data_IF_858998847360
#
_entry.id   IF_858998847360
#
_cell.length_a   1.000
_cell.length_b   1.000
_cell.length_c   1.000
_cell.angle_alpha   90.00
_cell.angle_beta   90.00
_cell.angle_gamma   90.00
#
_symmetry.space_group_name_H-M   'P 1'
#
loop_
_entity.id
_entity.type
_entity.pdbx_description
1 polymer ?
#
# COMPACT_ATOMS: atom_id res chain seq x y z
N UNK A 1 19.97 21.32 -0.48
CA UNK A 1 19.31 21.10 -1.95
C UNK A 1 17.67 20.45 -1.72
N UNK A 2 16.93 21.54 -2.23
CA UNK A 2 15.49 21.19 -1.57
C UNK A 2 14.25 20.02 -2.42
N UNK A 3 14.90 18.46 -1.88
CA UNK A 3 14.72 17.79 -3.23
C UNK A 3 13.08 18.04 -3.26
N UNK A 4 12.50 18.22 -2.37
CA UNK A 4 10.62 18.23 -2.60
C UNK A 4 10.59 19.24 -3.62
N UNK A 5 10.80 20.43 -3.43
CA UNK A 5 11.03 21.28 -4.93
C UNK A 5 10.84 21.14 -6.03
N UNK A 6 11.99 20.17 -6.32
CA UNK A 6 12.49 19.15 -7.59
C UNK A 6 11.63 18.52 -7.67
N UNK A 7 11.04 17.30 -6.76
CA UNK A 7 10.63 16.44 -7.09
C UNK A 7 8.71 16.99 -7.53
N UNK A 8 8.39 18.02 -6.65
CA UNK A 8 6.78 18.79 -6.75
C UNK A 8 6.89 19.23 -8.47
N UNK A 9 8.22 20.05 -8.78
CA UNK A 9 8.33 20.22 -9.90
C UNK A 9 7.93 19.46 -11.24
N UNK A 10 8.78 18.18 -11.05
CA UNK A 10 8.64 16.98 -12.20
C UNK A 10 7.46 16.32 -12.32
N UNK A 11 6.33 16.60 -10.54
CA UNK A 11 5.38 15.95 -11.10
C UNK A 11 4.12 17.22 -11.65
N UNK A 12 4.65 18.02 -11.62
CA UNK A 12 3.28 19.19 -12.21
C UNK A 12 3.95 19.23 -13.27
N UNK A 13 5.27 18.92 -14.15
CA UNK A 13 5.90 18.66 -15.76
C UNK A 13 4.95 17.65 -16.09
N UNK A 14 5.14 16.29 -15.39
CA UNK A 14 4.95 15.33 -15.81
C UNK A 14 3.57 15.12 -16.21
N UNK A 15 2.48 15.70 -14.67
CA UNK A 15 0.92 15.70 -15.07
C UNK A 15 0.69 16.63 -15.87
N UNK A 16 1.58 17.92 -16.39
CA UNK A 16 0.95 18.73 -17.67
C UNK A 16 1.70 18.09 -19.05
N UNK A 17 2.07 17.16 -19.20
CA UNK A 17 2.51 16.69 -20.16
C UNK A 17 1.49 15.52 -20.33
N UNK A 18 1.29 14.50 -19.12
CA UNK A 18 0.24 14.11 -19.45
C UNK A 18 -1.09 14.32 -20.02
N UNK A 19 -1.54 15.46 -19.14
CA UNK A 19 -2.34 16.18 -19.78
C UNK A 19 -2.94 16.73 -20.87
N UNK A 20 -1.77 17.36 -21.68
CA UNK A 20 -1.11 17.45 -22.71
C UNK A 20 -1.43 16.31 -24.11
N UNK A 21 -0.79 15.04 -23.89
CA UNK A 21 -1.03 14.04 -24.29
C UNK A 21 -2.62 13.34 -24.50
N UNK A 22 -3.01 13.66 -23.56
CA UNK A 22 -4.34 13.26 -23.73
C UNK A 22 -5.76 14.38 -24.59
N UNK A 23 -5.18 15.46 -24.30
CA UNK A 23 -5.99 16.67 -25.14
C UNK A 23 -5.12 16.06 -26.63
N UNK A 24 -4.20 15.80 -26.95
CA UNK A 24 -4.03 15.22 -28.43
C UNK A 24 -4.03 14.17 -28.87
N UNK A 25 -4.43 13.06 -27.98
CA UNK A 25 -5.01 11.91 -28.18
C UNK A 25 -6.89 11.96 -28.68
N UNK A 26 -7.56 12.89 -27.95
CA UNK A 26 -8.62 13.19 -28.48
C UNK A 26 -9.05 13.64 -29.64
N UNK A 27 -8.13 14.73 -29.84
CA UNK A 27 -7.75 15.90 -31.53
C UNK A 27 -7.33 15.44 -32.71
N UNK A 28 -6.41 14.71 -32.32
CA UNK A 28 -5.76 13.50 -33.64
C UNK A 28 -6.27 12.26 -34.04
N UNK A 29 -6.93 11.64 -34.40
CA UNK A 29 -6.97 10.50 -35.45
C UNK A 29 -5.68 9.85 -35.50
N UNK A 30 -5.33 9.14 -34.34
CA UNK A 30 -4.10 8.19 -34.41
C UNK A 30 -3.74 7.38 -35.19
N UNK A 31 -2.63 7.56 -35.79
CA UNK A 31 -2.03 5.55 -36.03
C UNK A 31 -1.93 5.38 -34.79
N UNK A 32 -2.59 4.35 -33.81
CA UNK A 32 -2.49 4.47 -32.61
C UNK A 32 -1.50 4.13 -31.77
N UNK A 33 -0.55 3.83 -31.52
CA UNK A 33 0.94 3.05 -31.35
C UNK A 33 1.57 3.91 -30.48
N UNK A 34 2.26 5.19 -30.88
CA UNK A 34 3.23 6.49 -30.38
C UNK A 34 2.18 7.06 -29.62
N UNK A 35 1.45 7.66 -29.86
CA UNK A 35 0.60 8.41 -28.37
C UNK A 35 0.59 7.61 -27.45
N UNK A 36 -0.35 6.35 -27.65
CA UNK A 36 -0.58 5.71 -26.24
C UNK A 36 0.93 5.44 -25.53
N UNK A 37 1.97 5.32 -26.10
CA UNK A 37 3.04 5.12 -25.04
C UNK A 37 4.01 6.45 -24.50
N UNK A 38 3.58 7.39 -25.53
CA UNK A 38 3.79 9.04 -24.87
C UNK A 38 2.83 9.34 -23.72
N UNK A 39 1.76 8.96 -23.62
CA UNK A 39 0.78 9.01 -22.53
C UNK A 39 0.79 8.11 -21.24
N UNK A 40 1.33 6.90 -21.69
CA UNK A 40 1.85 5.98 -20.50
C UNK A 40 3.17 6.38 -20.09
N UNK A 41 4.08 6.70 -20.75
CA UNK A 41 5.03 7.12 -19.80
C UNK A 41 5.09 8.35 -18.96
N UNK A 42 4.07 9.36 -19.52
CA UNK A 42 3.68 10.62 -18.95
C UNK A 42 3.31 10.60 -17.76
N UNK A 43 2.20 9.47 -17.10
CA UNK A 43 1.29 8.68 -16.24
C UNK A 43 2.13 8.17 -14.99
N UNK A 44 2.93 6.87 -16.10
CA UNK A 44 4.35 6.00 -15.15
C UNK A 44 5.07 7.12 -14.43
N UNK A 45 5.49 8.30 -15.31
CA UNK A 45 6.36 9.61 -14.17
C UNK A 45 5.92 10.42 -13.22
N UNK A 46 4.60 10.07 -13.76
CA UNK A 46 3.82 10.96 -11.98
C UNK A 46 3.16 9.99 -11.40
N UNK A 47 3.28 9.06 -11.58
CA UNK A 47 2.90 8.29 -10.26
C UNK A 47 3.94 7.52 -9.91
N UNK A 48 4.92 7.52 -9.98
CA UNK A 48 6.45 7.10 -10.09
C UNK A 48 6.94 8.22 -8.86
N UNK A 49 6.72 9.57 -9.58
CA UNK A 49 7.19 10.87 -8.94
C UNK A 49 6.67 11.37 -7.57
N UNK A 50 5.11 10.30 -7.22
CA UNK A 50 4.49 10.96 -5.76
C UNK A 50 5.12 9.91 -4.91
N UNK A 51 5.04 8.61 -5.51
CA UNK A 51 5.57 7.61 -4.55
C UNK A 51 6.87 7.59 -4.34
N UNK A 52 7.90 8.13 -4.85
CA UNK A 52 9.28 8.57 -4.51
C UNK A 52 9.15 9.54 -3.76
N UNK A 53 8.53 11.09 -4.05
CA UNK A 53 8.25 11.82 -2.77
C UNK A 53 8.28 11.23 -1.56
N UNK A 54 6.84 10.37 -1.22
CA UNK A 54 6.16 9.69 -0.18
C UNK A 54 7.74 8.81 0.45
N UNK A 55 8.47 8.19 -0.39
CA UNK A 55 9.44 7.18 -0.26
C UNK A 55 10.45 8.31 0.40
N UNK A 56 11.16 9.61 -0.09
CA UNK A 56 12.02 10.05 0.35
C UNK A 56 11.41 10.73 1.87
N UNK A 57 10.33 11.28 1.88
CA UNK A 57 9.85 11.70 3.10
C UNK A 57 9.76 11.05 4.58
N UNK A 58 9.70 9.83 3.63
CA UNK A 58 9.58 8.75 5.07
C UNK A 58 10.85 8.24 5.39
N UNK A 59 11.74 8.31 4.26
CA UNK A 59 13.54 7.69 4.29
C UNK A 59 13.91 8.80 5.59
N UNK A 60 13.66 10.00 5.78
CA UNK A 60 14.23 11.12 6.34
C UNK A 60 13.57 10.55 7.63
N UNK A 61 12.79 9.82 8.29
CA UNK A 61 12.33 9.91 9.57
C UNK A 61 12.83 8.23 9.87
N UNK A 62 13.71 8.62 11.29
CA UNK A 62 14.22 7.02 11.49
C UNK A 62 13.64 5.91 11.74
N UNK A 63 12.45 5.85 12.15
CA UNK A 63 11.42 4.86 12.69
C UNK A 63 11.10 4.07 11.07
N UNK A 64 10.60 5.10 9.86
CA UNK A 64 10.41 4.62 8.83
C UNK A 64 10.99 4.60 7.90
N UNK A 65 12.42 4.56 8.48
CA UNK A 65 13.53 4.78 7.06
C UNK A 65 13.90 3.81 6.01
N UNK A 66 13.52 2.48 6.68
CA UNK A 66 13.54 1.23 5.71
C UNK A 66 12.09 0.81 4.87
N UNK A 67 11.62 1.66 5.43
CA UNK A 67 10.15 1.35 4.42
C UNK A 67 10.63 2.64 3.45
N UNK A 68 10.84 3.61 3.47
CA UNK A 68 11.33 5.09 3.18
C UNK A 68 12.08 4.69 1.86
N UNK A 69 13.51 3.60 2.01
CA UNK A 69 14.60 3.01 0.81
C UNK A 69 13.89 2.17 0.15
N UNK A 70 13.13 1.10 0.72
CA UNK A 70 12.43 0.48 -0.31
C UNK A 70 11.45 0.42 -1.56
N UNK A 71 10.94 1.55 -0.88
CA UNK A 71 9.41 1.88 -1.88
C UNK A 71 10.34 2.87 -2.48
N UNK A 72 11.00 3.50 -2.29
CA UNK A 72 12.18 4.33 -3.33
C UNK A 72 12.64 3.51 -4.46
N UNK A 73 13.34 2.28 -4.20
CA UNK A 73 13.62 1.12 -5.12
C UNK A 73 12.87 0.87 -5.85
N UNK A 74 11.61 0.21 -5.34
CA UNK A 74 10.89 -0.30 -6.54
C UNK A 74 10.18 0.47 -6.93
N UNK A 75 10.01 1.63 -6.54
CA UNK A 75 9.26 2.58 -7.43
C UNK A 75 10.21 2.60 -8.61
N UNK A 76 11.63 3.15 -8.62
CA UNK A 76 12.71 3.20 -9.36
C UNK A 76 12.47 1.80 -10.65
N UNK A 77 12.77 0.84 -9.67
CA UNK A 77 12.72 -0.32 -10.77
C UNK A 77 11.47 -0.56 -11.29
N UNK A 78 10.62 -0.04 -10.84
CA UNK A 78 9.17 -0.25 -11.67
C UNK A 78 8.88 0.82 -12.79
N UNK A 79 9.56 1.81 -12.58
CA UNK A 79 9.23 3.08 -13.30
C UNK A 79 10.39 2.93 -14.63
N UNK A 80 11.68 2.29 -14.14
CA UNK A 80 12.65 1.54 -15.29
C UNK A 80 12.00 0.60 -16.27
N UNK A 81 11.26 -0.15 -15.99
CA UNK A 81 11.17 -1.88 -16.42
C UNK A 81 10.00 -1.06 -17.20
N UNK A 82 9.26 -0.32 -16.52
CA UNK A 82 8.07 -0.02 -17.24
C UNK A 82 8.61 1.29 -18.70
N UNK A 83 9.42 2.05 -18.57
CA UNK A 83 9.88 3.09 -19.30
C UNK A 83 10.45 1.95 -20.43
N UNK A 84 11.71 1.04 -20.32
CA UNK A 84 12.12 -0.21 -21.34
C UNK A 84 11.18 -0.60 -22.07
N UNK A 85 9.64 -0.99 -21.57
CA UNK A 85 8.59 -1.86 -21.98
C UNK A 85 7.88 -1.07 -23.09
N UNK A 86 7.98 0.39 -22.93
CA UNK A 86 7.33 1.12 -23.56
C UNK A 86 7.80 0.98 -25.05
N UNK A 87 8.86 1.40 -24.71
CA UNK A 87 10.30 1.73 -25.92
C UNK A 87 10.78 0.67 -26.88
N UNK A 88 11.41 -0.33 -26.14
CA UNK A 88 11.61 -1.32 -26.45
C UNK A 88 11.18 -2.10 -28.01
N UNK A 89 9.22 -1.93 -28.65
CA UNK A 89 9.41 -2.31 -29.66
C UNK A 89 9.81 -1.59 -30.92
N UNK A 90 9.80 -0.01 -30.64
CA UNK A 90 9.98 0.63 -31.29
C UNK A 90 11.74 0.34 -31.73
N UNK A 91 12.46 -0.23 -30.96
CA UNK A 91 14.48 -0.61 -30.88
C UNK A 91 14.38 -1.86 -31.87
N UNK A 92 13.59 -2.63 -31.78
CA UNK A 92 13.71 -3.89 -31.68
C UNK A 92 12.28 -4.40 -32.69
N UNK A 93 12.55 -4.85 -33.86
CA UNK A 93 11.57 -5.17 -34.63
C UNK A 93 11.25 -6.59 -34.80
N UNK A 94 12.00 -7.25 -34.93
CA UNK A 94 11.64 -8.65 -34.53
C UNK A 94 11.67 -9.97 -33.09
N UNK A 95 12.43 -9.21 -32.60
CA UNK A 95 12.76 -9.78 -31.06
C UNK A 95 11.78 -9.04 -29.95
N UNK A 96 11.26 -7.43 -30.65
CA UNK A 96 10.61 -6.79 -28.88
C UNK A 96 9.58 -6.95 -28.58
N UNK A 97 8.53 -8.24 -28.96
CA UNK A 97 7.71 -8.47 -28.59
C UNK A 97 7.57 -9.22 -27.14
N UNK A 98 8.67 -10.20 -26.98
CA UNK A 98 8.69 -10.58 -26.21
C UNK A 98 9.52 -10.40 -24.67
N UNK A 99 10.13 -9.66 -25.29
CA UNK A 99 11.01 -8.70 -24.51
C UNK A 99 9.99 -7.36 -23.67
N UNK A 100 9.24 -6.84 -24.74
CA UNK A 100 8.49 -5.77 -24.50
C UNK A 100 7.69 -6.79 -23.00
N UNK A 101 6.89 -7.79 -23.56
CA UNK A 101 6.25 -8.31 -22.36
C UNK A 101 6.61 -9.19 -20.92
N UNK A 102 8.11 -9.34 -20.81
CA UNK A 102 8.55 -9.55 -19.84
C UNK A 102 8.67 -8.27 -19.38
N UNK A 103 9.15 -7.46 -19.64
CA UNK A 103 9.25 -5.89 -19.55
C UNK A 103 8.38 -5.38 -18.58
N UNK A 104 7.11 -5.64 -19.37
CA UNK A 104 6.19 -5.36 -18.42
C UNK A 104 5.29 -5.85 -17.35
N UNK A 105 5.52 -7.39 -17.52
CA UNK A 105 5.60 -8.32 -16.65
C UNK A 105 6.54 -7.96 -15.26
N UNK A 106 7.00 -7.51 -15.54
CA UNK A 106 8.66 -7.40 -14.33
C UNK A 106 8.22 -6.07 -14.06
N UNK A 107 7.47 -5.00 -14.57
CA UNK A 107 7.02 -4.05 -13.98
C UNK A 107 6.18 -3.96 -13.19
N UNK A 108 5.13 -5.53 -13.45
CA UNK A 108 3.86 -5.02 -12.93
C UNK A 108 4.15 -5.73 -11.34
N UNK A 109 4.60 -6.99 -11.56
CA UNK A 109 5.48 -7.42 -10.35
C UNK A 109 6.32 -6.83 -9.08
N UNK A 110 7.14 -5.27 -9.75
CA UNK A 110 7.78 -4.62 -9.06
C UNK A 110 6.85 -4.08 -8.41
N UNK A 111 5.54 -3.26 -9.15
CA UNK A 111 4.89 -2.69 -8.59
C UNK A 111 3.59 -3.26 -7.41
N UNK A 112 3.32 -4.62 -7.55
CA UNK A 112 2.75 -5.15 -7.04
C UNK A 112 3.11 -5.71 -5.41
N UNK A 113 4.15 -6.52 -5.81
CA UNK A 113 5.33 -6.96 -4.78
C UNK A 113 5.91 -6.38 -4.36
N UNK A 114 6.46 -5.20 -4.70
CA UNK A 114 7.27 -3.94 -4.22
C UNK A 114 5.93 -3.32 -3.28
N UNK A 115 5.35 -3.35 -3.51
CA UNK A 115 3.96 -2.84 -2.47
C UNK A 115 3.96 -3.04 -1.14
N UNK A 116 4.03 -4.70 -1.51
CA UNK A 116 3.38 -5.80 -0.22
C UNK A 116 4.98 -5.55 0.58
N UNK A 117 6.37 -6.10 0.20
CA UNK A 117 7.22 -5.49 0.51
C UNK A 117 7.39 -4.31 1.23
N UNK A 118 7.07 -3.17 0.87
CA UNK A 118 7.29 -2.27 1.56
C UNK A 118 5.96 -2.13 2.73
N UNK A 119 4.97 -2.34 2.54
CA UNK A 119 4.05 -2.38 3.39
C UNK A 119 4.59 -3.28 4.79
N UNK A 120 5.44 -4.15 4.67
CA UNK A 120 5.92 -5.00 5.37
C UNK A 120 7.78 -4.54 6.41
N UNK A 121 7.93 -3.54 5.42
CA UNK A 121 8.99 -2.97 6.63
C UNK A 121 8.23 -2.08 7.05
N UNK A 122 7.27 -0.98 6.54
CA UNK A 122 6.36 -0.16 7.33
C UNK A 122 5.89 -0.92 8.79
N UNK A 123 5.86 -2.08 8.65
CA UNK A 123 5.17 -2.71 10.00
C UNK A 123 6.46 -2.82 11.06
N UNK A 124 7.61 -2.89 10.38
CA UNK A 124 9.18 -2.87 11.65
C UNK A 124 8.74 -2.53 12.45
N UNK A 125 8.30 -0.16 12.35
CA UNK A 125 8.18 0.53 12.77
C UNK A 125 7.16 -0.06 14.07
N UNK A 126 6.51 -0.85 14.12
CA UNK A 126 5.48 -1.23 15.43
C UNK A 126 5.95 -2.49 15.81
N UNK A 127 6.51 -2.39 17.08
CA UNK A 127 6.97 -3.94 17.92
C UNK A 127 6.23 -4.77 17.64
N UNK A 128 4.87 -5.02 18.00
CA UNK A 128 3.53 -5.69 17.80
C UNK A 128 3.52 -6.28 16.14
N UNK A 129 3.73 -5.87 15.41
CA UNK A 129 4.00 -5.86 13.99
C UNK A 129 5.12 -6.11 13.47
N UNK A 130 6.04 -5.89 13.74
CA UNK A 130 7.56 -6.87 13.31
C UNK A 130 7.64 -7.63 12.64
N UNK A 131 7.12 -8.88 13.59
CA UNK A 131 7.26 -10.28 13.01
C UNK A 131 6.61 -10.85 12.49
N UNK A 132 4.93 -9.95 11.82
CA UNK A 132 4.17 -9.91 10.74
C UNK A 132 5.27 -9.71 9.42
N UNK A 133 5.55 -8.41 9.89
CA UNK A 133 6.26 -7.50 8.93
C UNK A 133 7.14 -8.02 7.99
N UNK A 134 8.38 -9.02 9.04
CA UNK A 134 9.14 -9.54 8.69
C UNK A 134 8.94 -10.74 7.43
N UNK A 135 8.02 -11.25 7.68
CA UNK A 135 7.33 -12.74 7.34
C UNK A 135 6.45 -12.29 6.23
N UNK A 136 6.42 -11.33 5.84
CA UNK A 136 5.63 -10.28 4.89
C UNK A 136 6.50 -10.13 3.76
N UNK A 137 7.61 -9.11 4.10
CA UNK A 137 8.83 -8.46 3.69
C UNK A 137 9.09 -9.86 2.99
N UNK A 138 9.80 -11.08 3.70
CA UNK A 138 10.76 -12.05 3.06
C UNK A 138 9.90 -12.69 2.14
N UNK A 139 8.93 -13.46 2.99
CA UNK A 139 7.87 -14.23 1.48
C UNK A 139 8.05 -13.73 -0.04
N UNK A 140 7.37 -12.42 0.46
CA UNK A 140 7.10 -11.16 -0.89
C UNK A 140 8.48 -10.98 -1.94
N UNK A 141 10.05 -11.15 -1.13
CA UNK A 141 10.85 -11.08 -1.84
C UNK A 141 10.96 -12.51 -2.51
N UNK A 142 10.92 -13.26 -1.98
CA UNK A 142 11.29 -14.89 -2.13
C UNK A 142 10.33 -14.79 -3.46
N UNK A 143 9.16 -14.63 -3.85
CA UNK A 143 7.84 -14.86 -4.63
C UNK A 143 8.45 -13.71 -5.86
N UNK A 144 8.92 -12.83 -5.95
CA UNK A 144 8.97 -11.51 -6.81
C UNK A 144 10.54 -11.95 -7.13
N UNK A 145 11.63 -12.52 -6.52
CA UNK A 145 12.55 -13.26 -7.25
C UNK A 145 12.60 -14.68 -7.73
N UNK A 146 11.63 -15.64 -7.71
CA UNK A 146 10.83 -16.83 -8.30
C UNK A 146 10.23 -16.52 -9.20
N UNK A 147 9.56 -15.04 -9.51
CA UNK A 147 8.62 -14.70 -10.58
C UNK A 147 9.44 -14.21 -11.96
N UNK A 148 10.14 -13.69 -10.84
CA UNK A 148 11.22 -13.05 -11.90
C UNK A 148 12.14 -13.72 -12.37
N UNK A 149 12.77 -15.40 -12.05
CA UNK A 149 13.22 -15.93 -12.65
C UNK A 149 12.56 -16.58 -13.92
N UNK A 150 11.05 -16.82 -13.20
CA UNK A 150 10.15 -17.64 -14.47
C UNK A 150 9.84 -16.33 -15.93
N UNK A 151 9.82 -15.68 -15.37
CA UNK A 151 9.83 -14.49 -16.58
C UNK A 151 11.28 -14.55 -17.81
N UNK A 152 12.37 -14.16 -17.05
CA UNK A 152 13.53 -14.29 -17.90
C UNK A 152 14.36 -15.89 -17.89
N UNK A 153 14.05 -17.10 -17.85
CA UNK A 153 14.15 -17.99 -18.10
C UNK A 153 13.61 -18.61 -19.21
N UNK A 154 12.40 -18.24 -19.08
CA UNK A 154 11.54 -18.71 -20.75
C UNK A 154 10.46 -20.17 -20.05
N UNK A 155 10.03 -21.01 -21.33
CA UNK A 155 8.92 -21.67 -20.92
C UNK A 155 9.07 -22.65 -20.02
N UNK A 156 10.41 -23.16 -20.24
CA UNK A 156 9.92 -24.79 -19.45
C UNK A 156 9.91 -25.03 -17.96
N UNK A 157 10.26 -23.74 -16.93
CA UNK A 157 10.38 -23.57 -16.04
C UNK A 157 8.68 -23.25 -15.33
N UNK A 158 7.84 -22.40 -16.45
CA UNK A 158 6.92 -21.60 -16.05
C UNK A 158 5.77 -22.44 -15.59
N UNK A 159 5.45 -23.49 -16.17
CA UNK A 159 4.33 -24.18 -15.22
C UNK A 159 4.63 -25.07 -14.67
N UNK A 160 5.53 -25.46 -13.66
CA UNK A 160 6.07 -26.06 -12.34
C UNK A 160 6.02 -24.74 -11.09
N UNK A 161 6.78 -24.43 -12.08
CA UNK A 161 6.45 -22.79 -10.62
C UNK A 161 5.11 -21.87 -10.51
N UNK A 162 4.20 -21.80 -11.45
CA UNK A 162 3.25 -21.09 -11.21
C UNK A 162 2.37 -22.17 -9.95
N UNK A 163 2.33 -23.51 -9.91
CA UNK A 163 1.79 -23.97 -9.01
C UNK A 163 1.65 -23.62 -7.45
N UNK A 164 2.95 -23.74 -7.74
CA UNK A 164 3.91 -23.25 -6.06
C UNK A 164 3.48 -21.87 -5.64
N UNK A 165 3.53 -21.18 -6.65
CA UNK A 165 4.13 -19.30 -6.84
C UNK A 165 2.75 -18.45 -6.42
N UNK A 166 1.60 -19.72 -7.15
CA UNK A 166 0.16 -18.68 -7.28
C UNK A 166 -0.38 -18.70 -6.09
N UNK A 167 -0.32 -20.09 -5.32
CA UNK A 167 -1.13 -19.89 -4.08
C UNK A 167 -1.10 -19.52 -2.73
N UNK A 168 1.05 -19.18 -3.25
CA UNK A 168 1.34 -18.57 -2.00
C UNK A 168 1.05 -16.38 -2.60
N UNK A 169 1.48 -16.49 -3.44
CA UNK A 169 0.92 -15.11 -4.26
C UNK A 169 -0.27 -14.57 -3.60
N UNK A 170 -1.39 -15.46 -4.07
CA UNK A 170 -2.87 -14.75 -3.87
C UNK A 170 -2.98 -14.38 -2.29
N UNK A 171 -2.73 -15.56 -1.58
CA UNK A 171 -3.15 -15.73 -0.01
C UNK A 171 -2.72 -15.52 0.65
N UNK A 172 -1.30 -15.45 1.02
CA UNK A 172 -0.51 -15.09 1.90
C UNK A 172 -0.12 -13.45 2.24
N UNK A 173 -0.80 -12.59 1.74
CA UNK A 173 -1.27 -11.32 1.87
C UNK A 173 -2.65 -11.20 2.83
N UNK A 174 -3.17 -11.99 2.47
CA UNK A 174 -4.57 -12.11 3.58
C UNK A 174 -4.21 -13.10 4.60
N UNK A 175 -3.25 -14.08 4.94
CA UNK A 175 -2.89 -14.25 5.73
C UNK A 175 -1.83 -13.16 6.90
N UNK A 176 -1.08 -12.43 6.37
CA UNK A 176 -0.74 -11.28 6.96
C UNK A 176 -1.59 -10.42 7.70
N UNK A 177 -2.66 -10.51 6.77
CA UNK A 177 -3.62 -8.91 7.16
C UNK A 177 -4.62 -9.50 8.15
N UNK A 178 -4.40 -10.58 8.12
CA UNK A 178 -5.78 -12.13 9.23
C UNK A 178 -4.50 -11.66 10.35
N UNK A 179 -3.44 -11.91 10.37
CA UNK A 179 -2.51 -11.62 11.60
C UNK A 179 -2.69 -10.69 12.41
N UNK A 180 -3.04 -9.95 12.27
CA UNK A 180 -3.27 -8.22 12.92
C UNK A 180 -4.13 -8.41 13.94
N UNK A 181 -3.47 -8.04 15.05
CA UNK A 181 -4.11 -8.86 16.39
C UNK A 181 -5.27 -7.63 17.11
N UNK A 182 -6.33 -7.91 17.19
CA UNK A 182 -7.39 -7.40 17.76
C UNK A 182 -8.47 -8.39 18.48
N UNK A 183 -8.81 -9.09 17.86
CA UNK A 183 -9.86 -10.44 18.27
C UNK A 183 -9.32 -11.63 17.65
N UNK A 184 -8.82 -12.56 18.65
CA UNK A 184 -8.46 -13.69 18.36
C UNK A 184 -9.77 -15.01 17.54
N UNK A 185 -10.54 -14.97 18.02
CA UNK A 185 -11.15 -15.67 17.09
C UNK A 185 -11.83 -15.13 15.60
N UNK A 186 -11.62 -14.14 15.31
CA UNK A 186 -11.71 -13.60 14.09
C UNK A 186 -10.60 -13.69 13.25
N UNK A 187 -9.22 -13.48 14.15
CA UNK A 187 -8.12 -13.88 13.56
C UNK A 187 -7.84 -15.44 12.72
N UNK A 188 -8.38 -15.91 13.54
CA UNK A 188 -8.44 -17.71 13.73
C UNK A 188 -9.05 -18.22 12.86
N UNK A 189 -10.53 -17.72 12.64
CA UNK A 189 -11.24 -17.82 11.86
C UNK A 189 -10.69 -17.50 10.10
N UNK A 190 -10.52 -16.48 10.15
CA UNK A 190 -9.82 -15.88 8.60
C UNK A 190 -8.77 -16.50 8.58
N UNK A 191 -7.76 -16.85 8.96
CA UNK A 191 -6.59 -17.86 8.73
C UNK A 191 -6.70 -19.10 8.49
N UNK A 192 -7.67 -19.34 9.60
CA UNK A 192 -8.45 -21.05 8.70
C UNK A 192 -8.82 -21.45 7.62
N UNK A 193 -9.47 -19.67 7.22
CA UNK A 193 -9.74 -20.03 5.63
C UNK A 193 -9.12 -19.83 4.63
N UNK A 194 -8.06 -18.91 4.89
CA UNK A 194 -6.87 -18.60 4.03
C UNK A 194 -6.37 -19.99 3.58
N UNK A 195 -5.89 -20.59 4.82
CA UNK A 195 -5.17 -21.58 4.85
C UNK A 195 -5.97 -23.16 3.75
N UNK A 196 -7.32 -23.21 4.24
CA UNK A 196 -8.37 -24.15 3.53
C UNK A 196 -7.96 -23.62 2.18
N UNK A 197 -8.00 -22.36 1.64
CA UNK A 197 -7.94 -21.96 0.31
C UNK A 197 -6.99 -22.35 -0.21
N UNK A 198 -5.68 -22.16 0.04
CA UNK A 198 -4.27 -22.37 -0.14
C UNK A 198 -4.11 -23.93 -0.10
N UNK A 199 -4.37 -25.01 0.70
CA UNK A 199 -4.52 -26.23 0.77
C UNK A 199 -5.36 -26.73 -0.49
N UNK A 200 -6.89 -26.28 -0.83
CA UNK A 200 -7.60 -26.55 -1.99
C UNK A 200 -7.34 -26.25 -3.16
N UNK A 201 -6.29 -24.93 -3.13
CA UNK A 201 -5.73 -24.38 -4.39
C UNK A 201 -4.43 -25.59 -4.91
N UNK A 202 -3.71 -25.39 -3.87
CA UNK A 202 -3.14 -26.65 -4.08
C UNK A 202 -3.06 -28.25 -4.76
N UNK A 203 -4.16 -28.44 -4.08
CA UNK A 203 -4.30 -29.88 -3.96
C UNK A 203 -4.86 -29.86 -5.83
N UNK A 204 -5.81 -28.94 -5.72
CA UNK A 204 -6.49 -28.82 -7.49
C UNK A 204 -5.54 -28.38 -8.34
N UNK A 205 -4.35 -27.57 -8.23
CA UNK A 205 -3.60 -27.46 -8.90
C UNK A 205 -2.55 -28.87 -9.49
N UNK A 206 -2.20 -29.70 -8.08
CA UNK A 206 -1.33 -30.52 -8.52
C UNK A 206 -2.25 -31.84 -8.86
N UNK A 207 -3.27 -32.01 -8.65
CA UNK A 207 -4.08 -33.28 -9.25
C UNK A 207 -5.15 -33.18 -10.47
N UNK A 208 -5.13 -32.53 -10.90
CA UNK A 208 -5.49 -32.11 -12.25
C UNK A 208 -4.23 -30.73 -12.90
N UNK A 209 -3.26 -31.38 -12.57
CA UNK A 209 -1.57 -30.58 -13.56
C UNK A 209 -2.07 -29.07 -14.17
N UNK A 210 -3.45 -28.40 -13.19
CA UNK A 210 -3.20 -26.97 -13.53
C UNK A 210 -4.70 -26.83 -13.91
N UNK A 211 -5.56 -27.63 -14.39
CA UNK A 211 -6.79 -28.08 -14.72
C UNK A 211 -7.80 -27.33 -13.55
N UNK A 212 -8.21 -26.39 -12.94
CA UNK A 212 -8.69 -26.39 -12.21
C UNK A 212 -10.06 -26.35 -12.58
N UNK A 213 -10.74 -26.44 -13.72
CA UNK A 213 -12.09 -26.51 -14.42
C UNK A 213 -12.25 -28.03 -14.07
N UNK A 214 -11.53 -28.86 -13.73
CA UNK A 214 -11.85 -30.77 -13.93
C UNK A 214 -12.35 -30.96 -12.43
N UNK A 215 -12.55 -29.56 -11.58
CA UNK A 215 -13.29 -30.44 -10.59
C UNK A 215 -13.76 -28.63 -9.68
N UNK A 216 -14.99 -28.83 -10.82
CA UNK A 216 -15.98 -27.21 -9.92
C UNK A 216 -15.91 -27.03 -8.37
N UNK A 217 -16.34 -28.20 -7.52
CA UNK A 217 -16.39 -28.57 -6.38
C UNK A 217 -14.75 -27.79 -5.66
N UNK A 218 -13.56 -28.27 -5.97
CA UNK A 218 -12.68 -27.54 -5.67
C UNK A 218 -12.16 -26.62 -5.86
N UNK A 219 -12.70 -25.93 -7.26
CA UNK A 219 -12.82 -24.22 -7.38
C UNK A 219 -13.52 -23.50 -6.38
N UNK A 220 -14.93 -23.87 -6.39
CA UNK A 220 -15.91 -23.36 -5.73
C UNK A 220 -15.46 -22.68 -4.61
N UNK A 221 -14.89 -23.84 -3.93
CA UNK A 221 -14.59 -24.04 -1.85
C UNK A 221 -13.51 -23.45 -1.92
N UNK A 222 -12.64 -23.15 -3.06
CA UNK A 222 -11.12 -22.11 -2.88
C UNK A 222 -11.46 -20.87 -3.11
N UNK A 223 -12.89 -20.54 -4.37
CA UNK A 223 -13.20 -18.85 -4.23
C UNK A 223 -13.93 -18.47 -3.08
N UNK A 224 -14.72 -19.41 -2.46
CA UNK A 224 -15.59 -19.35 -1.15
C UNK A 224 -14.54 -18.76 -0.18
N UNK A 225 -13.95 -20.11 0.69
CA UNK A 225 -12.98 -19.59 0.95
C UNK A 225 -12.04 -18.61 1.19
N UNK A 226 -11.09 -18.15 0.32
CA UNK A 226 -10.73 -16.91 -0.03
C UNK A 226 -10.67 -15.98 -0.25
N UNK A 227 -12.31 -16.25 -0.63
CA UNK A 227 -13.00 -14.63 -1.27
C UNK A 227 -13.54 -14.26 0.86
N UNK A 228 -13.85 -15.11 1.42
CA UNK A 228 -14.48 -15.01 2.84
C UNK A 228 -12.98 -14.11 3.77
N UNK A 229 -11.79 -15.14 3.65
CA UNK A 229 -10.81 -14.81 4.01
C UNK A 229 -10.49 -13.50 3.55
N UNK A 230 -10.21 -13.29 2.29
CA UNK A 230 -10.00 -11.63 2.19
C UNK A 230 -11.19 -10.68 2.39
N UNK A 231 -12.45 -10.55 2.55
CA UNK A 231 -13.31 -9.78 3.39
C UNK A 231 -13.07 -9.70 5.02
N UNK A 232 -12.53 -10.72 5.39
CA UNK A 232 -12.32 -10.81 6.98
C UNK A 232 -10.89 -10.29 7.52
N UNK A 233 -9.90 -10.62 6.08
CA UNK A 233 -8.86 -9.55 6.32
C UNK A 233 -8.96 -8.28 6.33
N UNK A 234 -9.49 -7.85 5.43
CA UNK A 234 -9.90 -6.07 5.18
C UNK A 234 -10.92 -5.61 6.19
N UNK A 235 -11.62 -6.71 7.03
CA UNK A 235 -12.48 -6.16 8.01
C UNK A 235 -11.36 -6.03 9.14
N UNK A 236 -10.59 -6.78 9.52
CA UNK A 236 -9.69 -6.88 10.60
C UNK A 236 -8.57 -5.46 10.32
N UNK A 237 -7.94 -5.24 9.45
CA UNK A 237 -7.40 -3.76 9.15
C UNK A 237 -8.46 -2.92 9.40
N UNK A 238 -9.57 -2.74 8.71
CA UNK A 238 -10.54 -1.77 8.95
C UNK A 238 -10.89 -1.09 10.79
N UNK A 239 -11.12 -2.56 11.52
CA UNK A 239 -11.17 -2.68 12.82
C UNK A 239 -9.88 -2.81 13.78
N UNK A 240 -8.45 -2.69 13.44
CA UNK A 240 -7.57 -2.87 14.02
C UNK A 240 -7.69 -0.81 14.86
N UNK A 241 -8.03 -0.18 14.19
CA UNK A 241 -8.30 1.01 14.70
C UNK A 241 -8.69 1.44 15.99
N UNK A 242 -8.10 2.77 16.58
CA UNK A 242 -8.56 3.33 17.87
C UNK A 242 -9.90 3.47 17.63
N UNK A 243 -10.60 3.36 18.87
CA UNK A 243 -12.27 3.56 18.92
C UNK A 243 -12.59 5.08 18.08
N UNK A 244 -11.86 5.87 19.30
CA UNK A 244 -11.99 7.18 18.94
C UNK A 244 -11.90 7.81 17.44
N UNK A 245 -11.39 7.18 16.57
CA UNK A 245 -10.77 7.56 15.20
C UNK A 245 -11.89 7.09 14.23
N UNK A 246 -12.83 5.77 14.80
CA UNK A 246 -13.38 5.00 13.62
C UNK A 246 -15.11 6.15 12.97
N UNK A 247 -14.99 5.74 11.80
CA UNK A 247 -16.28 6.63 11.03
C UNK A 247 -17.02 5.53 10.99
N UNK A 248 -18.24 5.09 11.80
CA UNK A 248 -18.61 3.24 11.61
C UNK A 248 -19.36 3.37 10.27
N UNK A 249 -19.80 4.41 9.86
CA UNK A 249 -20.43 4.98 8.48
C UNK A 249 -19.34 4.56 6.98
N UNK A 250 -18.74 5.20 7.26
CA UNK A 250 -17.67 4.60 6.29
C UNK A 250 -16.79 3.56 5.93
N UNK A 251 -16.57 2.81 7.45
CA UNK A 251 -16.25 1.71 7.47
C UNK A 251 -17.24 0.68 7.04
N UNK A 252 -18.45 0.43 7.08
CA UNK A 252 -19.49 0.12 6.60
C UNK A 252 -19.74 -0.05 5.02
N UNK A 253 -19.76 1.09 4.81
CA UNK A 253 -19.29 1.60 3.23
C UNK A 253 -18.79 0.68 2.35
N UNK A 254 -16.86 1.00 2.96
CA UNK A 254 -16.23 0.07 2.58
C UNK A 254 -16.13 -1.25 2.31
N UNK A 255 -16.70 -1.63 3.83
CA UNK A 255 -16.64 -3.51 3.76
C UNK A 255 -17.87 -3.94 3.03
N UNK A 256 -18.89 -2.89 2.73
CA UNK A 256 -19.81 -3.39 1.64
C UNK A 256 -19.23 -3.58 0.32
N UNK A 257 -18.70 -2.08 -0.31
CA UNK A 257 -17.94 -2.24 -1.76
C UNK A 257 -16.45 -3.59 -1.79
N UNK A 258 -16.37 -3.52 -0.44
CA UNK A 258 -15.42 -4.69 -0.84
C UNK A 258 -16.07 -6.21 -0.92
N UNK A 259 -16.26 -6.27 -0.38
CA UNK A 259 -17.54 -7.76 -0.05
C UNK A 259 -18.10 -8.13 -1.64
N UNK A 260 -18.86 -6.74 -2.26
CA UNK A 260 -19.21 -7.23 -3.53
C UNK A 260 -18.48 -7.14 -4.78
N UNK A 261 -17.33 -6.42 -4.57
CA UNK A 261 -16.56 -6.54 -5.49
C UNK A 261 -15.80 -8.18 -5.75
N UNK A 262 -15.04 -8.53 -4.41
CA UNK A 262 -14.40 -10.16 -4.28
C UNK A 262 -15.45 -11.06 -4.39
N UNK A 263 -16.86 -10.35 -4.08
CA UNK A 263 -18.28 -11.70 -4.86
C UNK A 263 -17.79 -11.64 -6.37
N UNK A 264 -17.96 -10.32 -6.88
CA UNK A 264 -17.96 -10.24 -8.55
C UNK A 264 -16.68 -10.92 -8.92
N UNK A 265 -15.31 -10.69 -8.63
CA UNK A 265 -14.31 -11.13 -8.97
C UNK A 265 -14.27 -12.53 -9.05
N UNK A 266 -14.95 -13.20 -7.62
CA UNK A 266 -15.09 -15.11 -7.68
C UNK A 266 -15.92 -15.48 -8.56
N UNK A 267 -17.00 -14.80 -9.08
CA UNK A 267 -18.37 -14.76 -9.99
C UNK A 267 -17.13 -14.52 -11.28
N UNK A 268 -16.29 -13.66 -11.96
CA UNK A 268 -15.59 -13.81 -13.09
C UNK A 268 -14.75 -14.72 -12.69
N UNK A 269 -14.04 -14.81 -11.90
CA UNK A 269 -12.87 -16.03 -12.43
C UNK A 269 -13.72 -17.39 -12.34
N UNK A 270 -14.52 -17.84 -11.83
CA UNK A 270 -15.70 -18.75 -11.87
C UNK A 270 -16.24 -19.17 -13.34
N UNK A 271 -16.89 -18.15 -14.04
CA UNK A 271 -17.04 -18.58 -15.33
C UNK A 271 -15.72 -18.54 -16.65
N UNK A 272 -14.76 -17.58 -16.14
CA UNK A 272 -13.47 -18.05 -16.88
C UNK A 272 -13.11 -19.21 -16.34
N UNK A 273 -12.65 -19.87 -15.99
CA UNK A 273 -11.95 -21.64 -15.61
C UNK A 273 -13.21 -22.63 -15.95
N UNK A 274 -14.77 -22.10 -16.44
CA UNK A 274 -15.63 -22.79 -17.01
C UNK A 274 -15.38 -23.04 -18.27
N UNK A 275 -14.35 -22.00 -18.76
CA UNK A 275 -14.47 -21.28 -20.76
C UNK A 275 -15.75 -21.03 -21.08
N UNK A 276 -16.37 -20.56 -20.49
CA UNK A 276 -17.86 -19.55 -20.95
C UNK A 276 -17.30 -18.21 -21.04
N UNK A 277 -17.73 -17.88 -22.18
CA UNK A 277 -17.66 -16.42 -22.65
C UNK A 277 -18.34 -15.48 -21.56
N UNK A 278 -16.81 -14.96 -21.05
CA UNK A 278 -17.36 -14.21 -20.07
C UNK A 278 -18.11 -12.62 -20.69
N UNK A 279 -19.40 -12.71 -19.51
CA UNK A 279 -20.25 -11.72 -20.40
C UNK A 279 -19.64 -9.76 -19.87
N UNK A 280 -19.86 -9.34 -20.93
CA UNK A 280 -18.94 -8.12 -21.22
C UNK A 280 -19.69 -6.90 -19.72
N UNK A 281 -20.83 -7.49 -19.45
CA UNK A 281 -21.18 -6.59 -18.43
C UNK A 281 -20.37 -7.14 -16.78
N UNK A 282 -20.73 -8.02 -16.76
CA UNK A 282 -19.68 -8.51 -15.50
C UNK A 282 -18.00 -8.34 -15.51
N UNK A 283 -17.72 -8.14 -16.72
CA UNK A 283 -15.83 -7.79 -16.92
C UNK A 283 -15.78 -6.45 -16.25
N UNK A 284 -16.73 -5.82 -16.73
CA UNK A 284 -16.65 -4.14 -16.78
C UNK A 284 -16.83 -3.85 -14.97
N UNK A 285 -18.25 -4.41 -15.08
CA UNK A 285 -18.64 -4.47 -13.51
C UNK A 285 -17.13 -4.26 -12.56
N UNK A 286 -16.72 -5.76 -12.42
CA UNK A 286 -15.31 -6.26 -11.96
C UNK A 286 -14.51 -5.48 -11.92
N UNK A 287 -14.09 -4.96 -12.79
CA UNK A 287 -12.95 -3.81 -13.00
C UNK A 287 -13.37 -2.66 -12.42
N UNK A 288 -14.82 -1.58 -12.85
CA UNK A 288 -14.89 -0.99 -12.32
C UNK A 288 -15.38 -0.91 -10.61
N UNK A 289 -15.56 -1.85 -10.10
CA UNK A 289 -15.78 -2.13 -8.58
C UNK A 289 -14.24 -2.08 -8.01
N UNK A 290 -13.20 -3.26 -8.33
CA UNK A 290 -12.08 -3.19 -8.20
C UNK A 290 -11.52 -1.61 -8.03
N UNK A 291 -11.43 -0.91 -8.54
CA UNK A 291 -11.06 0.11 -9.04
C UNK A 291 -11.84 0.97 -7.31
N UNK A 292 -12.89 1.06 -7.59
CA UNK A 292 -13.78 1.70 -6.40
C UNK A 292 -13.55 1.24 -5.32
N UNK A 293 -13.38 0.23 -4.93
CA UNK A 293 -12.84 -0.49 -3.69
C UNK A 293 -11.50 -0.31 -3.17
N UNK A 294 -10.48 -0.34 -4.34
CA UNK A 294 -9.55 0.57 -4.21
C UNK A 294 -9.13 1.76 -3.50
N UNK A 295 -10.12 2.99 -4.23
CA UNK A 295 -9.91 4.04 -4.12
C UNK A 295 -10.71 4.24 -2.77
N UNK A 296 -11.61 3.48 -2.54
CA UNK A 296 -12.38 3.82 -0.91
C UNK A 296 -11.43 3.32 0.21
N UNK A 297 -11.20 2.12 -0.08
CA UNK A 297 -9.91 1.56 0.78
C UNK A 297 -8.63 2.84 1.32
N UNK A 298 -8.48 3.18 0.41
CA UNK A 298 -7.33 4.56 0.11
C UNK A 298 -8.25 6.32 0.55
N UNK A 299 -8.91 6.32 0.51
CA UNK A 299 -9.87 7.31 0.53
C UNK A 299 -10.07 7.46 2.57
N UNK A 300 -10.11 6.33 2.33
CA UNK A 300 -10.38 5.61 4.47
C UNK A 300 -9.38 5.84 5.15
N UNK A 301 -7.91 5.22 4.29
CA UNK A 301 -6.60 5.11 5.62
C UNK A 301 -6.10 6.58 5.14
N UNK A 302 -6.39 7.25 4.02
CA UNK A 302 -5.94 8.41 4.06
C UNK A 302 -6.47 9.59 5.01
N UNK A 303 -7.98 9.21 4.84
CA UNK A 303 -8.91 10.24 5.34
C UNK A 303 -8.26 10.65 6.87
N UNK A 304 -8.36 8.95 7.08
CA UNK A 304 -7.81 8.71 8.82
C UNK A 304 -6.20 9.43 9.25
N UNK A 305 -5.35 8.99 8.15
CA UNK A 305 -4.15 9.92 8.07
C UNK A 305 -4.14 11.35 8.44
N UNK A 306 -5.04 11.81 7.82
CA UNK A 306 -5.32 13.28 7.77
C UNK A 306 -5.92 13.43 8.83
N UNK A 307 -6.99 12.90 9.55
CA UNK A 307 -7.58 13.21 10.83
C UNK A 307 -6.60 12.90 12.37
N UNK A 308 -5.88 11.97 12.12
CA UNK A 308 -4.96 11.46 13.34
C UNK A 308 -3.65 12.82 13.22
N UNK A 309 -3.50 13.32 12.14
CA UNK A 309 -2.33 14.35 12.26
C UNK A 309 -2.90 15.89 12.31
N UNK A 310 -4.45 15.99 11.54
CA UNK A 310 -4.76 17.36 11.41
C UNK A 310 -5.42 17.90 13.00
N UNK A 311 -6.03 16.70 13.58
CA UNK A 311 -7.28 16.55 15.03
C UNK A 311 -6.50 16.27 16.23
N UNK A 312 -4.65 16.54 16.46
CA UNK A 312 -4.07 16.98 17.04
C UNK A 312 -4.16 18.86 17.26
N UNK A 313 -5.70 19.09 17.22
CA UNK A 313 -5.92 20.38 17.33
C UNK A 313 -5.89 20.34 18.91
N UNK A 314 -4.79 21.16 19.56
CA UNK A 314 -4.53 21.55 20.69
C UNK A 314 -4.87 22.51 21.25
N UNK A 315 -6.28 22.17 21.86
CA UNK A 315 -7.19 23.51 22.39
C UNK A 315 -5.86 24.17 23.71
N UNK A 316 -5.13 23.94 23.84
CA UNK A 316 -4.14 24.24 25.07
C UNK A 316 -3.79 25.92 24.32
N UNK A 317 -4.30 26.75 25.35
CA UNK A 317 -3.44 27.80 25.38
C UNK A 317 -1.91 28.19 25.24
N UNK A 318 -1.55 29.21 24.41
CA UNK A 318 -0.01 29.18 23.51
C UNK A 318 0.71 28.98 24.59
N UNK A 319 1.89 28.70 24.81
CA UNK A 319 2.96 28.87 25.37
C UNK A 319 3.27 30.85 25.90
N UNK A 320 2.63 30.90 26.69
CA UNK A 320 3.60 32.63 27.07
C UNK A 320 5.23 32.29 27.80
N UNK A 321 5.92 33.32 26.54
CA UNK A 321 7.07 33.34 27.05
C UNK A 321 7.60 34.55 26.45
N UNK A 322 8.96 34.40 26.40
CA UNK A 322 10.21 35.59 26.19
C UNK A 322 10.39 35.06 24.69
N UNK A 323 10.50 36.52 23.84
CA UNK A 323 11.22 35.96 22.74
C UNK A 323 12.59 36.32 22.99
N UNK A 324 14.07 35.12 22.19
CA UNK A 324 14.95 34.89 22.72
C UNK A 324 16.23 35.97 22.69
N UNK A 325 15.41 36.97 21.90
CA UNK A 325 16.22 38.08 20.89
C UNK A 325 15.78 39.70 21.36
N UNK A 326 14.90 40.00 21.70
CA UNK A 326 14.28 41.33 22.48
C UNK A 326 13.74 41.03 23.64
N UNK A 327 13.93 39.98 24.44
CA UNK A 327 13.06 40.04 25.30
C UNK A 327 11.05 40.21 25.58
N UNK A 328 11.02 40.55 24.68
CA UNK A 328 9.48 40.70 24.60
C UNK A 328 8.59 39.78 24.73
N UNK A 329 8.02 40.01 25.78
CA UNK A 329 6.67 38.95 26.47
C UNK A 329 5.63 39.08 24.56
N UNK A 330 5.28 37.26 24.68
CA UNK A 330 4.59 37.17 23.56
C UNK A 330 3.94 35.94 23.61
N UNK A 331 2.55 35.50 23.13
CA UNK A 331 2.06 34.20 23.04
C UNK A 331 2.37 33.59 22.53
N UNK A 332 3.10 32.35 22.32
CA UNK A 332 3.70 31.10 21.16
C UNK A 332 2.71 30.31 20.80
N UNK A 333 2.26 30.80 20.29
CA UNK A 333 0.96 29.39 19.67
C UNK A 333 2.01 28.12 18.87
N UNK A 334 1.55 27.37 19.36
CA UNK A 334 2.01 25.66 18.80
C UNK A 334 2.36 25.99 16.87
N UNK A 335 3.15 26.06 16.13
CA UNK A 335 3.36 25.85 15.21
C UNK A 335 4.24 27.32 14.88
N UNK A 336 3.97 28.08 13.99
CA UNK A 336 5.24 29.46 13.62
C UNK A 336 4.18 30.62 13.78
N UNK A 337 5.64 31.28 14.60
CA UNK A 337 4.98 32.61 15.42
C UNK A 337 6.22 33.67 14.69
N UNK A 338 5.81 34.76 14.73
CA UNK A 338 6.74 35.88 14.58
C UNK A 338 6.50 36.69 15.93
N UNK A 339 7.64 37.40 15.82
CA UNK A 339 7.98 38.47 17.06
C UNK A 339 7.48 39.24 16.57
N UNK A 340 6.72 39.92 17.08
CA UNK A 340 5.94 41.29 17.15
C UNK A 340 7.09 42.23 16.96
N UNK A 341 7.99 42.26 17.21
CA UNK A 341 8.76 43.21 17.93
C UNK A 341 10.41 43.56 16.64
N UNK A 342 10.62 41.89 17.15
CA UNK A 342 12.48 41.92 16.33
C UNK A 342 12.28 41.34 14.88
N UNK A 343 10.60 40.81 14.99
CA UNK A 343 10.36 40.18 13.27
C UNK A 343 10.94 38.82 13.20
N UNK A 344 11.47 37.76 14.93
CA UNK A 344 11.99 36.77 14.99
C UNK A 344 10.86 35.62 14.62
N UNK A 345 11.79 34.64 13.24
CA UNK A 345 10.55 33.45 13.03
C UNK A 345 10.71 32.21 14.14
N UNK A 346 9.94 32.12 14.81
CA UNK A 346 9.90 30.97 15.48
C UNK A 346 9.22 29.70 15.15
N UNK A 347 9.42 28.67 15.62
CA UNK A 347 8.59 27.59 15.46
C UNK A 347 8.53 26.43 16.37
N UNK A 348 7.34 26.32 17.32
CA UNK A 348 7.12 25.56 18.39
C UNK A 348 6.41 24.63 18.13
N UNK A 349 7.21 23.51 17.81
CA UNK A 349 7.06 22.20 17.88
C UNK A 349 6.92 21.26 19.30
N UNK A 350 5.73 21.18 20.09
CA UNK A 350 5.19 20.21 21.13
C UNK A 350 5.26 19.29 20.62
N UNK A 351 6.02 17.93 21.35
CA UNK A 351 5.84 16.56 20.76
C UNK A 351 4.96 15.81 22.26
N UNK A 352 3.97 15.38 22.25
CA UNK A 352 3.56 14.59 23.09
C UNK A 352 4.47 13.46 23.51
N UNK A 353 5.15 13.71 24.86
CA UNK A 353 5.68 12.21 25.73
C UNK A 353 4.77 11.24 24.91
N UNK A 354 5.89 10.68 24.15
CA UNK A 354 5.76 9.02 23.43
C UNK A 354 6.47 7.92 24.26
N UNK A 355 6.22 6.63 24.47
CA UNK A 355 6.85 5.76 25.34
C UNK A 355 8.12 5.72 24.10
N UNK A 356 9.45 5.53 24.79
CA UNK A 356 10.48 5.60 24.42
C UNK A 356 10.32 3.90 23.34
N UNK A 357 9.57 3.10 23.88
CA UNK A 357 10.34 1.83 23.62
C UNK A 357 9.08 1.68 22.35
N UNK A 358 7.77 1.80 22.26
CA UNK A 358 6.47 1.75 21.24
C UNK A 358 6.42 2.75 20.63
N UNK A 359 6.61 3.91 21.05
CA UNK A 359 5.99 5.71 20.38
C UNK A 359 4.42 5.33 20.87
N UNK A 360 4.10 4.92 21.99
CA UNK A 360 2.54 5.23 22.20
C UNK A 360 2.48 6.30 23.18
N UNK A 361 1.53 7.55 22.39
CA UNK A 361 1.02 8.83 23.43
C UNK A 361 0.68 8.56 24.70
N UNK A 362 1.82 8.99 25.82
CA UNK A 362 1.63 8.61 27.49
C UNK A 362 0.47 9.56 27.52
N UNK A 363 0.37 11.15 26.64
CA UNK A 363 -0.40 12.14 27.54
C UNK A 363 -1.73 11.72 28.21
N UNK A 364 -2.66 10.64 27.89
CA UNK A 364 -3.68 10.31 28.71
C UNK A 364 -3.63 9.44 29.65
N UNK A 365 -2.50 8.69 29.81
CA UNK A 365 -1.78 7.92 30.31
C UNK A 365 -1.63 8.11 31.83
N UNK A 366 -1.83 9.17 32.13
CA UNK A 366 -0.96 10.28 34.05
C UNK A 366 -1.11 9.20 35.01
N UNK A 367 -1.91 7.67 35.11
CA UNK A 367 -1.35 7.33 36.19
C UNK A 367 -1.06 6.20 35.99
N UNK A 368 -0.60 5.54 35.17
CA UNK A 368 0.55 4.72 34.91
C UNK A 368 1.81 4.83 34.82
N UNK A 369 2.45 3.94 35.49
CA UNK A 369 3.71 3.93 35.55
C UNK A 369 4.95 3.05 34.16
N UNK A 370 3.80 2.17 33.59
CA UNK A 370 3.57 1.79 32.67
C UNK A 370 3.13 2.16 31.27
N UNK A 371 3.49 1.90 30.25
CA UNK A 371 2.90 2.12 28.80
C UNK A 371 1.81 1.25 28.80
N UNK A 372 0.72 1.76 28.56
CA UNK A 372 -0.16 0.65 28.25
C UNK A 372 0.01 -0.22 26.61
N UNK A 373 0.58 0.37 26.27
CA UNK A 373 0.84 -0.85 24.77
C UNK A 373 2.09 -1.95 25.00
N UNK A 374 3.11 -1.25 25.53
CA UNK A 374 4.55 -2.07 25.68
C UNK A 374 4.93 -2.54 27.22
N UNK A 375 4.74 -1.84 28.04
CA UNK A 375 4.71 -2.42 29.43
C UNK A 375 5.64 -1.88 30.03
N UNK A 376 7.01 -0.93 29.26
CA UNK A 376 7.84 0.53 29.06
C UNK A 376 7.64 0.83 30.70
N UNK A 377 8.27 0.68 31.35
CA UNK A 377 8.38 2.24 32.81
C UNK A 377 8.23 3.54 32.03
N UNK A 378 7.37 4.54 32.81
CA UNK A 378 7.30 6.08 32.05
C UNK A 378 7.81 6.29 33.26
N UNK A 379 9.16 6.49 33.06
CA UNK A 379 10.38 7.66 33.84
C UNK A 379 9.43 9.17 33.65
N UNK A 380 8.13 9.28 34.51
CA UNK A 380 8.04 10.81 34.61
C UNK A 380 9.22 11.59 35.36
N UNK A 381 9.78 12.55 34.59
CA UNK A 381 10.74 12.45 35.29
C UNK A 381 10.38 14.17 35.83
N UNK A 382 9.35 14.34 36.88
CA UNK A 382 8.65 15.24 37.39
C UNK A 382 9.56 16.16 38.41
N UNK A 383 10.62 16.24 37.76
CA UNK A 383 11.88 17.39 38.38
C UNK A 383 12.18 18.45 37.27
N UNK A 384 11.92 19.06 36.85
CA UNK A 384 12.07 20.74 36.46
C UNK A 384 11.89 21.35 37.36
N UNK A 385 13.00 21.73 38.62
CA UNK A 385 12.85 22.97 39.56
C UNK A 385 12.95 24.08 38.67
#
# INVERSE_FOLDING_TARGET
MNYRKVTVRVLFSSLGIAAFAGIIAMVFPVSGTITGRLLGTAIATAVSAILFLLAVNRAEVASTRQFGVSLGVFTLSKYLFGVIAMWIGLLTTTTGRDLEEKFVLSSLLFGGYGALISLGFLCFAIIRLRLAGLMLSFVWALCLLAWLIVIWSGNSFQEEASYFAFPLQTLFPILVLCSIRRHPLFMGLAIGLALASINTSQIALFVYSGELNKNIYLLVVMLTTGGLATVLGIANIIHYRAKANAIPWAERTVLCFVTATVLLLCFAIYINELRLPLPDTVARLSIGSSILTSTTILALVVGQMLRASVFTLYDGSGLVGFCPRCSSKMDIPRGKSTCLHCGLRMKLLIESPNCRTCGYDVTKTSECSACSECGESILLSSTVQ
#
